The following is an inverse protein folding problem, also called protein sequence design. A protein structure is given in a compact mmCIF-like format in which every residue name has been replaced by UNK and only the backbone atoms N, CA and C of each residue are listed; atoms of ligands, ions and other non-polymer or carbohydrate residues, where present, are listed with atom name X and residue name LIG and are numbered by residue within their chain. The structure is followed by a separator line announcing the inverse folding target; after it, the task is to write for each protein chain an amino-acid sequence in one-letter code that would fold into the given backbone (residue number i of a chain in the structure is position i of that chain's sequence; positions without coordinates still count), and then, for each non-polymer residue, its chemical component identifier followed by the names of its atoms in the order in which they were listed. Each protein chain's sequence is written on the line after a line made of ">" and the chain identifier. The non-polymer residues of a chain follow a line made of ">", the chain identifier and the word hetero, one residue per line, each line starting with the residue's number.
data_IF_206958162188
#
_entry.id   IF_206958162188
#
_cell.length_a   1.000
_cell.length_b   1.000
_cell.length_c   1.000
_cell.angle_alpha   90.00
_cell.angle_beta   90.00
_cell.angle_gamma   90.00
#
_symmetry.space_group_name_H-M   'P 1'
#
loop_
_entity.id
_entity.type
_entity.pdbx_description
1 polymer ?
#
# COMPACT_ATOMS: atom_id res chain seq x y z
N UNK A 1 23.18 -8.80 27.79
CA UNK A 1 22.67 -9.90 27.00
C UNK A 1 21.75 -9.07 26.20
N UNK A 2 22.17 -8.77 24.96
CA UNK A 2 21.58 -7.33 23.88
C UNK A 2 20.24 -9.32 23.25
N UNK A 3 18.85 -8.15 23.63
CA UNK A 3 18.02 -8.88 22.92
C UNK A 3 17.96 -8.06 21.59
N UNK A 4 18.33 -8.79 20.50
CA UNK A 4 18.36 -8.26 19.12
C UNK A 4 16.87 -8.78 18.96
N UNK A 5 15.94 -8.17 18.49
CA UNK A 5 14.94 -7.94 18.20
C UNK A 5 14.59 -8.26 16.83
N UNK A 6 15.19 -8.75 15.98
CA UNK A 6 15.03 -9.69 14.75
C UNK A 6 13.45 -8.95 14.52
N UNK A 7 13.70 -8.02 13.87
CA UNK A 7 12.31 -6.82 13.10
C UNK A 7 12.26 -8.44 11.72
N UNK A 8 11.20 -9.33 11.80
CA UNK A 8 10.74 -10.00 10.93
C UNK A 8 10.08 -9.30 9.52
N UNK A 9 11.27 -8.72 8.63
CA UNK A 9 10.80 -7.69 7.56
C UNK A 9 9.45 -7.88 7.45
N UNK A 10 8.09 -7.67 7.10
CA UNK A 10 6.80 -7.80 6.50
C UNK A 10 7.04 -7.59 4.93
N UNK A 11 6.80 -8.19 3.96
CA UNK A 11 7.07 -8.65 2.68
C UNK A 11 5.74 -8.49 2.09
N UNK A 12 5.68 -7.39 1.27
CA UNK A 12 4.27 -7.66 0.49
C UNK A 12 4.50 -6.24 -1.01
N UNK A 13 3.95 -7.13 -1.56
CA UNK A 13 3.20 -6.15 -2.90
C UNK A 13 3.01 -5.14 -3.15
N UNK A 14 3.20 -4.20 -3.40
CA UNK A 14 2.87 -2.80 -2.71
C UNK A 14 2.99 -1.89 -4.65
N UNK A 15 1.86 -0.94 -4.83
CA UNK A 15 1.71 0.04 -5.98
C UNK A 15 2.35 1.29 -5.01
N UNK A 16 3.20 2.39 -5.25
CA UNK A 16 4.09 3.65 -4.96
C UNK A 16 3.35 4.68 -5.99
N UNK A 17 2.78 5.94 -5.20
CA UNK A 17 3.33 7.23 -5.25
C UNK A 17 4.50 7.46 -5.89
N UNK A 18 4.25 8.33 -7.50
CA UNK A 18 6.19 9.07 -7.28
C UNK A 18 6.07 9.83 -6.27
N UNK A 19 7.23 10.30 -6.49
CA UNK A 19 7.95 11.84 -5.65
C UNK A 19 7.21 12.76 -5.24
N UNK A 20 6.68 13.64 -6.29
CA UNK A 20 6.21 14.72 -6.07
C UNK A 20 4.46 14.31 -5.46
N UNK A 21 3.75 13.58 -5.77
CA UNK A 21 2.66 13.04 -5.16
C UNK A 21 2.51 12.65 -3.60
N UNK A 22 3.94 12.15 -3.30
CA UNK A 22 4.47 11.46 -2.17
C UNK A 22 4.04 12.33 -1.03
N UNK A 23 5.11 13.10 -1.44
CA UNK A 23 5.38 14.73 -1.01
C UNK A 23 3.81 15.81 -0.39
N UNK A 24 2.95 15.30 -1.75
CA UNK A 24 1.24 16.29 -1.17
C UNK A 24 1.10 15.32 -0.15
N UNK A 25 0.94 14.40 -0.45
CA UNK A 25 0.23 13.22 0.17
C UNK A 25 0.46 13.50 1.94
N UNK A 26 1.97 13.41 2.17
CA UNK A 26 2.70 13.64 3.48
C UNK A 26 2.32 15.08 4.14
N UNK A 27 2.44 16.69 2.88
CA UNK A 27 1.55 17.50 3.58
C UNK A 27 0.40 17.60 3.75
N UNK A 28 -0.84 17.27 3.37
CA UNK A 28 -1.69 16.35 3.34
C UNK A 28 -2.07 15.58 4.97
N UNK A 29 -1.09 14.56 4.97
CA UNK A 29 -1.32 14.20 6.34
C UNK A 29 -0.74 14.81 7.48
N UNK A 30 0.05 15.41 6.93
CA UNK A 30 0.38 16.86 8.74
C UNK A 30 -0.39 17.41 8.56
N UNK A 31 -1.02 18.49 7.60
CA UNK A 31 -2.38 19.39 8.30
C UNK A 31 -3.39 18.72 8.82
N UNK A 32 -3.51 17.10 7.96
CA UNK A 32 -4.76 16.76 8.56
C UNK A 32 -4.35 16.32 10.19
N UNK A 33 -3.01 15.58 9.95
CA UNK A 33 -3.03 15.42 11.79
C UNK A 33 -2.98 16.45 12.88
N UNK A 34 -2.53 18.14 12.56
CA UNK A 34 -2.70 19.06 12.89
C UNK A 34 -4.33 19.29 13.34
N UNK A 35 -5.38 19.48 12.30
CA UNK A 35 -6.61 19.71 12.38
C UNK A 35 -7.37 18.41 13.54
N UNK A 36 -7.10 17.35 13.16
CA UNK A 36 -7.60 16.26 14.11
C UNK A 36 -6.48 16.15 15.72
N UNK A 37 -6.01 16.73 15.85
CA UNK A 37 -4.41 17.01 16.96
C UNK A 37 -4.55 15.05 17.54
N UNK A 38 -4.20 14.24 16.37
CA UNK A 38 -3.26 13.15 16.12
C UNK A 38 -2.00 13.57 16.75
N UNK A 39 -1.92 12.00 17.81
CA UNK A 39 -0.41 12.06 18.38
C UNK A 39 0.56 11.82 17.28
N UNK A 40 -0.22 10.26 16.51
CA UNK A 40 0.84 9.21 15.59
C UNK A 40 1.56 10.09 14.79
N UNK A 41 2.37 9.21 14.27
CA UNK A 41 3.66 9.30 13.39
C UNK A 41 2.89 9.16 12.30
N UNK A 42 3.45 10.18 11.38
CA UNK A 42 2.81 10.62 9.87
C UNK A 42 3.77 9.50 9.33
N UNK A 43 3.33 8.92 8.03
CA UNK A 43 4.11 7.27 7.43
C UNK A 43 5.25 8.36 6.46
N UNK A 44 6.47 8.17 6.71
CA UNK A 44 7.13 9.40 6.02
C UNK A 44 7.21 8.79 4.04
N UNK A 45 7.45 10.05 3.21
CA UNK A 45 7.00 9.95 1.68
C UNK A 45 7.21 8.87 0.71
N UNK A 46 8.50 8.16 1.39
CA UNK A 46 9.34 7.21 0.78
C UNK A 46 8.73 5.45 0.98
N UNK A 47 7.27 5.66 2.39
CA UNK A 47 7.15 4.49 2.80
C UNK A 47 5.31 4.37 2.09
N UNK A 48 4.75 5.69 1.95
CA UNK A 48 3.82 5.72 1.36
C UNK A 48 3.05 4.83 -0.03
N UNK A 49 2.53 3.99 0.47
CA UNK A 49 2.34 2.47 -0.74
C UNK A 49 0.77 2.40 -0.36
N UNK A 50 0.10 1.46 -1.97
CA UNK A 50 -0.79 0.94 -1.91
C UNK A 50 -0.45 -0.43 -1.67
N UNK A 51 -0.50 -1.47 -0.69
CA UNK A 51 -0.84 -2.96 -0.68
C UNK A 51 -1.34 -3.85 -1.94
N UNK A 52 -0.62 -4.29 -2.30
CA UNK A 52 -1.69 -5.22 -3.60
C UNK A 52 -1.82 -6.78 -2.25
N UNK A 53 -0.58 -7.24 -1.95
CA UNK A 53 -0.32 -8.53 -1.46
C UNK A 53 0.40 -8.61 0.06
N UNK A 54 -0.20 -9.13 1.01
CA UNK A 54 0.87 -8.91 2.14
C UNK A 54 1.25 -10.68 1.91
N UNK A 55 2.84 -11.03 2.00
CA UNK A 55 3.85 -12.36 1.62
C UNK A 55 4.11 -12.81 3.15
N UNK A 56 3.64 -12.47 4.07
CA UNK A 56 4.02 -13.07 5.70
C UNK A 56 5.44 -12.10 5.56
N UNK A 57 6.50 -12.65 7.10
CA UNK A 57 7.79 -12.60 7.58
C UNK A 57 8.90 -12.97 6.54
N UNK A 58 9.72 -12.39 6.19
CA UNK A 58 10.56 -13.18 5.31
C UNK A 58 11.62 -14.41 5.61
N UNK A 59 11.20 -15.40 4.72
CA UNK A 59 12.30 -16.00 4.13
C UNK A 59 12.71 -16.22 2.65
N UNK A 60 14.07 -15.57 2.55
CA UNK A 60 14.31 -15.79 0.90
C UNK A 60 13.42 -16.63 0.09
N UNK A 61 12.86 -17.57 0.19
CA UNK A 61 12.58 -18.61 -0.35
C UNK A 61 11.10 -17.56 -1.02
N UNK A 62 10.27 -16.76 -0.15
CA UNK A 62 8.91 -16.58 -0.64
C UNK A 62 9.41 -15.17 -1.72
N UNK A 63 10.31 -14.31 -1.19
CA UNK A 63 10.70 -13.19 -1.93
C UNK A 63 11.14 -13.46 -3.54
N UNK A 64 12.07 -14.32 -3.48
CA UNK A 64 12.35 -15.18 -4.72
C UNK A 64 11.13 -15.56 -5.73
N UNK A 65 9.92 -16.38 -4.84
CA UNK A 65 9.34 -16.36 -5.91
C UNK A 65 7.98 -15.51 -6.03
N UNK A 66 7.96 -14.54 -4.96
CA UNK A 66 6.86 -13.62 -5.43
C UNK A 66 8.07 -12.54 -6.48
N UNK A 67 9.23 -12.48 -6.99
CA UNK A 67 10.47 -12.13 -7.63
C UNK A 67 9.45 -12.46 -9.17
N UNK A 68 9.65 -14.06 -8.99
CA UNK A 68 9.73 -14.72 -10.44
C UNK A 68 8.20 -14.89 -10.76
N UNK A 69 6.87 -14.54 -10.06
CA UNK A 69 5.62 -14.08 -10.45
C UNK A 69 5.49 -12.97 -10.97
N UNK A 70 6.10 -12.30 -9.77
CA UNK A 70 5.61 -10.39 -10.41
C UNK A 70 6.56 -10.49 -12.16
N UNK A 71 7.53 -10.58 -11.94
CA UNK A 71 8.03 -10.31 -13.48
C UNK A 71 7.77 -11.13 -14.95
N UNK A 72 6.33 -11.60 -14.49
CA UNK A 72 5.51 -12.48 -16.01
C UNK A 72 4.42 -11.41 -15.86
N UNK A 73 4.09 -11.04 -14.66
CA UNK A 73 2.70 -9.96 -15.11
C UNK A 73 3.09 -8.96 -15.99
N UNK A 74 1.86 -8.55 -16.78
CA UNK A 74 1.83 -7.55 -17.68
C UNK A 74 0.50 -6.67 -17.95
N UNK A 75 0.83 -5.56 -17.48
CA UNK A 75 -0.44 -4.45 -17.46
C UNK A 75 0.04 -3.08 -17.97
N UNK A 76 -1.27 -2.36 -18.44
CA UNK A 76 -0.62 -1.16 -18.63
C UNK A 76 -0.29 -0.28 -17.75
N UNK A 77 0.14 0.62 -17.74
CA UNK A 77 -0.09 2.38 -16.75
C UNK A 77 -1.40 2.46 -16.25
N UNK A 78 -1.94 3.25 -15.42
CA UNK A 78 -3.29 3.73 -14.69
C UNK A 78 -3.16 4.30 -14.27
N UNK A 79 -3.98 5.12 -13.93
CA UNK A 79 -4.38 6.09 -13.08
C UNK A 79 -5.17 5.86 -11.71
N UNK A 80 -4.73 6.75 -10.65
CA UNK A 80 -5.98 6.42 -9.51
C UNK A 80 -6.21 7.59 -9.03
N UNK A 81 -6.92 7.89 -8.33
CA UNK A 81 -7.91 8.98 -7.87
C UNK A 81 -7.68 8.89 -6.31
N UNK A 82 -7.63 9.51 -5.33
CA UNK A 82 -8.17 9.45 -3.53
C UNK A 82 -8.65 10.82 -3.34
N UNK A 83 -10.20 10.80 -2.90
CA UNK A 83 -10.82 11.60 -2.75
C UNK A 83 -11.33 12.10 -1.59
N UNK A 84 -11.27 11.03 -0.77
CA UNK A 84 -11.49 11.68 1.19
C UNK A 84 -10.18 10.27 1.69
N UNK A 85 -10.68 10.62 3.23
CA UNK A 85 -10.01 10.30 4.45
C UNK A 85 -11.17 9.48 5.46
N UNK A 86 -10.46 8.58 6.10
CA UNK A 86 -11.59 7.71 6.94
C UNK A 86 -10.37 6.81 7.67
N UNK A 87 -10.97 6.69 9.59
CA UNK A 87 -10.51 5.92 9.97
C UNK A 87 -10.41 4.59 9.95
N UNK A 88 -9.84 3.42 9.45
CA UNK A 88 -10.24 1.94 9.55
C UNK A 88 -10.05 1.28 10.97
N UNK A 89 -11.30 0.92 11.04
CA UNK A 89 -11.22 -0.35 11.97
C UNK A 89 -9.86 -0.64 12.65
N UNK A 90 -9.65 -0.87 14.01
CA UNK A 90 -8.21 -1.38 14.21
C UNK A 90 -8.21 -1.15 15.59
N UNK A 91 -6.74 -1.59 16.26
CA UNK A 91 -6.74 -1.92 17.80
C UNK A 91 -6.76 -0.65 18.57
N UNK A 92 -7.03 -0.67 19.72
CA UNK A 92 -7.00 1.11 20.35
C UNK A 92 -5.51 1.68 20.39
N UNK A 93 -5.33 2.77 19.72
CA UNK A 93 -3.80 3.70 19.78
C UNK A 93 -3.29 3.22 18.15
N UNK A 94 -3.97 2.38 17.63
CA UNK A 94 -3.30 1.69 16.18
C UNK A 94 -4.50 1.58 15.44
N UNK A 95 -4.82 2.69 14.83
CA UNK A 95 -6.30 2.90 13.82
C UNK A 95 -5.43 3.26 12.86
N UNK A 96 -5.38 2.68 11.51
CA UNK A 96 -4.90 3.48 10.29
C UNK A 96 -6.30 4.56 9.95
N UNK A 97 -5.44 5.58 9.79
CA UNK A 97 -6.12 6.58 8.76
C UNK A 97 -5.52 7.06 7.79
N UNK A 98 -6.26 6.68 6.45
CA UNK A 98 -6.40 6.35 5.38
C UNK A 98 -7.00 7.61 3.71
N UNK A 99 -6.21 7.62 3.29
CA UNK A 99 -6.52 8.05 1.94
C UNK A 99 -7.78 6.71 0.91
N UNK A 100 -8.72 7.18 0.92
CA UNK A 100 -9.84 6.39 0.39
C UNK A 100 -10.34 7.04 -1.39
N UNK A 101 -10.53 6.45 -2.04
CA UNK A 101 -11.07 6.67 -3.32
C UNK A 101 -12.17 5.24 -4.28
N UNK A 102 -12.57 6.01 -5.01
CA UNK A 102 -13.68 4.70 -6.20
C UNK A 102 -12.81 5.02 -7.69
N UNK A 103 -12.08 6.11 -7.84
CA UNK A 103 -12.12 6.39 -9.48
C UNK A 103 -11.09 5.82 -9.75
N UNK A 104 -10.42 4.94 -10.92
CA UNK A 104 -9.56 4.38 -11.31
C UNK A 104 -8.86 3.12 -10.46
N UNK A 105 -9.67 2.81 -9.51
CA UNK A 105 -9.21 1.67 -8.86
C UNK A 105 -9.79 0.19 -9.08
N UNK A 106 -10.46 -0.14 -9.89
CA UNK A 106 -10.80 -1.31 -10.63
C UNK A 106 -9.23 -1.85 -11.75
N UNK A 107 -8.42 -0.61 -12.33
CA UNK A 107 -7.16 -1.28 -12.80
C UNK A 107 -6.61 -1.77 -11.67
N UNK A 108 -6.34 -1.23 -10.19
CA UNK A 108 -5.93 -1.81 -9.30
C UNK A 108 -6.04 -3.02 -9.06
N UNK A 109 -7.57 -3.38 -8.62
CA UNK A 109 -8.10 -4.64 -8.51
C UNK A 109 -7.52 -5.74 -9.46
N UNK A 110 -7.78 -5.36 -10.89
CA UNK A 110 -7.08 -6.10 -11.67
C UNK A 110 -5.76 -6.38 -11.99
N UNK A 111 -4.63 -5.60 -11.68
CA UNK A 111 -3.20 -5.82 -11.51
C UNK A 111 -3.30 -6.88 -10.00
N UNK A 112 -3.86 -6.53 -8.90
CA UNK A 112 -3.45 -7.50 -8.22
C UNK A 112 -4.74 -9.06 -8.55
N UNK A 113 -5.01 -8.84 -9.02
CA UNK A 113 -6.03 -10.49 -9.66
C UNK A 113 -4.78 -10.97 -10.45
N UNK A 114 -4.16 -10.33 -11.46
CA UNK A 114 -3.29 -10.71 -12.24
C UNK A 114 -1.85 -11.43 -11.34
N UNK A 115 -1.32 -10.74 -10.65
CA UNK A 115 -0.76 -10.68 -9.79
C UNK A 115 -1.15 -12.01 -8.62
N UNK A 116 -2.05 -12.43 -8.24
CA UNK A 116 -2.65 -13.20 -7.82
C UNK A 116 -2.40 -14.89 -8.25
N UNK A 117 -2.90 -14.73 -9.84
CA UNK A 117 -2.67 -16.05 -10.75
C UNK A 117 -1.30 -15.63 -10.93
N UNK A 118 -0.61 -15.17 -10.80
CA UNK A 118 0.95 -15.81 -11.59
C UNK A 118 1.28 -16.03 -10.25
N UNK A 119 1.04 -15.65 -9.12
CA UNK A 119 1.41 -16.12 -7.98
C UNK A 119 1.14 -17.33 -7.22
N UNK A 120 -0.42 -17.67 -7.63
CA UNK A 120 -0.89 -19.37 -7.40
C UNK A 120 -0.16 -20.04 -8.70
N UNK A 121 0.36 -19.57 -9.55
CA UNK A 121 1.03 -20.82 -10.62
C UNK A 121 2.75 -21.12 -10.07
N UNK A 122 3.06 -20.39 -9.31
CA UNK A 122 3.92 -20.77 -8.72
C UNK A 122 4.10 -21.28 -6.71
N UNK A 123 2.77 -22.16 -7.30
CA UNK A 123 2.54 -22.39 -5.58
C UNK A 123 2.54 -21.35 -4.30
N UNK A 124 2.40 -20.44 -4.49
CA UNK A 124 2.41 -19.60 -3.75
C UNK A 124 0.50 -19.30 -3.63
N UNK A 125 0.04 -19.58 -2.46
CA UNK A 125 -1.37 -19.84 -2.28
C UNK A 125 -1.64 -18.47 -1.59
N UNK A 126 -1.63 -17.30 -2.38
CA UNK A 126 -1.99 -16.14 -1.17
C UNK A 126 -3.34 -16.24 -1.38
N UNK A 127 -3.92 -16.40 -0.13
CA UNK A 127 -5.20 -15.85 0.21
C UNK A 127 -5.89 -14.90 0.00
N UNK A 128 -5.90 -14.42 -1.30
CA UNK A 128 -6.79 -13.06 -1.81
C UNK A 128 -8.22 -12.83 -0.88
N UNK A 129 -7.83 -12.43 -0.18
CA UNK A 129 -9.27 -11.57 0.59
C UNK A 129 -9.79 -11.47 0.01
N UNK A 130 -11.31 -11.72 -0.51
CA UNK A 130 -12.62 -11.54 -1.65
C UNK A 130 -12.32 -9.74 -1.18
N UNK A 131 -12.17 -9.28 0.00
CA UNK A 131 -12.30 -7.67 0.12
C UNK A 131 -11.39 -7.05 0.11
N UNK A 132 -11.04 -6.53 -1.16
CA UNK A 132 -9.61 -5.74 -1.06
C UNK A 132 -10.02 -4.62 -1.46
N UNK A 133 -9.75 -3.69 -0.64
CA UNK A 133 -10.22 -2.08 -0.47
C UNK A 133 -8.89 -1.50 -0.61
N UNK A 134 -8.24 -0.69 -1.89
CA UNK A 134 -7.18 0.03 -2.26
C UNK A 134 -7.50 1.28 -1.23
N UNK A 135 -6.18 1.62 -0.54
CA UNK A 135 -6.14 2.81 0.36
C UNK A 135 -4.22 2.86 0.44
N UNK A 136 -4.20 4.21 0.59
CA UNK A 136 -2.91 4.50 1.48
C UNK A 136 -3.00 4.96 2.63
N UNK A 137 -2.08 4.43 3.99
CA UNK A 137 -2.03 4.72 5.11
C UNK A 137 -1.45 5.85 5.21
N UNK A 138 -1.68 6.84 5.96
CA UNK A 138 -1.09 8.46 6.03
C UNK A 138 -0.53 8.34 7.63
N UNK A 139 -1.05 7.76 8.76
CA UNK A 139 -0.61 7.36 10.09
C UNK A 139 -1.45 6.50 10.77
N UNK A 140 -1.28 6.23 11.75
CA UNK A 140 -1.61 5.34 12.91
C UNK A 140 -2.31 5.84 14.10
N UNK A 141 -3.62 6.53 13.95
CA UNK A 141 -4.43 7.21 15.16
C UNK A 141 -4.78 6.54 16.58
N UNK A 142 -4.81 7.67 17.61
CA UNK A 142 -5.66 6.91 18.95
C UNK A 142 -6.89 6.76 18.58
N UNK A 143 -7.64 7.22 17.75
CA UNK A 143 -9.27 7.61 17.84
C UNK A 143 -9.65 7.39 16.50
N UNK A 144 -11.07 7.21 16.12
CA UNK A 144 -11.77 7.00 14.90
C UNK A 144 -12.21 8.19 14.74
N UNK A 145 -12.16 8.79 13.24
CA UNK A 145 -12.36 10.25 12.21
C UNK A 145 -13.40 9.05 11.19
N UNK A 146 -14.71 9.98 11.43
CA UNK A 146 -15.70 9.65 10.53
C UNK A 146 -15.07 9.94 8.52
N UNK A 147 -15.75 9.75 7.77
CA UNK A 147 -15.35 9.81 6.22
C UNK A 147 -15.34 11.26 6.09
N UNK A 148 -14.30 11.89 5.46
CA UNK A 148 -14.02 13.20 5.02
C UNK A 148 -13.44 13.23 3.60
N UNK A 149 -14.20 14.28 2.95
CA UNK A 149 -13.58 14.78 1.96
C UNK A 149 -12.38 15.77 1.25
N UNK A 150 -11.45 15.03 0.65
CA UNK A 150 -10.51 15.94 0.30
C UNK A 150 -10.03 16.75 -0.68
N UNK A 151 -8.67 17.15 -1.37
CA UNK A 151 -8.63 17.93 -2.58
C UNK A 151 -8.27 17.00 -3.40
N UNK A 152 -8.82 15.83 -4.07
CA UNK A 152 -8.54 14.64 -4.96
C UNK A 152 -7.21 14.89 -5.58
N UNK A 153 -6.91 13.71 -5.11
CA UNK A 153 -5.01 13.37 -4.99
C UNK A 153 -4.91 12.48 -6.06
N UNK A 154 -4.57 12.32 -7.70
CA UNK A 154 -4.04 11.48 -8.66
C UNK A 154 -2.68 11.30 -8.83
N UNK A 155 -2.69 10.27 -9.73
CA UNK A 155 -1.08 9.83 -9.73
C UNK A 155 -1.57 8.65 -11.09
N UNK A 156 -0.03 8.12 -11.83
CA UNK A 156 -0.53 7.23 -12.48
C UNK A 156 0.57 6.06 -12.01
N UNK A 157 0.05 4.88 -11.79
CA UNK A 157 0.93 3.97 -11.29
C UNK A 157 1.52 3.06 -12.50
N UNK A 158 2.77 3.35 -12.43
CA UNK A 158 4.00 2.95 -13.68
C UNK A 158 4.53 1.81 -13.15
N UNK A 159 4.18 1.50 -12.19
CA UNK A 159 5.03 0.33 -11.55
C UNK A 159 4.41 -0.23 -10.13
N UNK A 160 5.29 -1.61 -9.92
CA UNK A 160 4.81 -2.04 -8.67
C UNK A 160 6.26 -2.73 -7.83
N UNK A 161 6.24 -2.64 -7.19
CA UNK A 161 7.36 -3.15 -6.00
C UNK A 161 7.19 -4.18 -5.15
N UNK A 162 8.49 -4.84 -4.72
CA UNK A 162 8.60 -5.59 -3.42
C UNK A 162 8.87 -4.72 -2.47
N UNK A 163 8.29 -5.06 -1.28
CA UNK A 163 8.25 -3.49 -0.24
C UNK A 163 9.79 -4.20 0.53
N UNK A 164 10.09 -3.55 1.30
CA UNK A 164 11.64 -3.13 1.60
C UNK A 164 12.58 -3.04 0.57
N UNK A 165 12.05 -2.54 -0.64
CA UNK A 165 13.09 -1.88 -2.10
C UNK A 165 13.61 -3.17 -2.34
N UNK A 166 13.23 -4.17 -2.29
CA UNK A 166 13.60 -5.66 -3.08
C UNK A 166 13.88 -5.50 -4.09
N UNK A 167 12.73 -4.74 -5.08
CA UNK A 167 11.98 -5.05 -6.52
C UNK A 167 11.33 -4.39 -7.01
N UNK A 168 11.84 -3.83 -8.05
CA UNK A 168 10.61 -2.63 -8.74
C UNK A 168 10.27 -3.52 -10.36
N UNK A 169 9.13 -3.45 -10.25
CA UNK A 169 8.60 -3.74 -12.10
C UNK A 169 7.30 -2.96 -12.28
N UNK A 170 8.09 -1.95 -13.94
CA UNK A 170 7.40 -0.88 -14.61
C UNK A 170 6.44 -1.66 -15.39
N UNK A 171 5.11 -1.10 -14.95
CA UNK A 171 3.93 -1.68 -15.96
C UNK A 171 3.91 -0.97 -17.34
N UNK A 172 3.85 -2.70 -17.89
CA UNK A 172 3.97 -2.51 -19.62
C UNK A 172 3.13 -3.36 -19.98
N UNK A 173 2.26 -2.28 -21.70
CA UNK A 173 1.20 -3.48 -22.38
C UNK A 173 1.88 -4.68 -23.00
#
# INVERSE_FOLDING_TARGET
>A
MDHDASSTARLFLAAVPDADTALRIYRLAAALKRAHKFDGKIIEPDRLHISLFFLGGSPNPIARMACEAAAEVRAPSFEVLFDRTVSFRGRPGNRPFVLLGDKGLDRLRSLRRTLGVAMARKGFRCLAKKDFTPHVTLLYAERNVEEYPIEPICWTVNEFVLHVRLARWPLRA
#
